data_IF_364991808766
#
_entry.id   IF_364991808766
#
_cell.length_a   1.000
_cell.length_b   1.000
_cell.length_c   1.000
_cell.angle_alpha   90.00
_cell.angle_beta   90.00
_cell.angle_gamma   90.00
#
_symmetry.space_group_name_H-M   'P 1'
#
loop_
_entity.id
_entity.type
_entity.pdbx_description
1 polymer ?
#
# COMPACT_ATOMS: atom_id res chain seq x y z
N UNK A 1 8.47 -23.57 -2.04
CA UNK A 1 8.00 -22.97 -0.85
C UNK A 1 6.90 -22.02 -1.58
N UNK A 2 5.68 -21.73 -1.65
CA UNK A 2 4.65 -20.69 -2.75
C UNK A 2 4.60 -19.74 -1.42
N UNK A 3 4.97 -18.93 -1.71
CA UNK A 3 4.81 -17.62 -0.59
C UNK A 3 3.27 -17.39 -1.29
N UNK A 4 2.33 -17.16 -0.12
CA UNK A 4 0.90 -16.71 -0.82
C UNK A 4 1.24 -15.46 -1.21
N UNK A 5 1.22 -15.42 -2.72
CA UNK A 5 0.21 -13.72 -3.00
C UNK A 5 -0.51 -13.13 -2.89
N UNK A 6 -0.18 -11.83 -2.64
CA UNK A 6 -1.21 -10.82 -2.09
C UNK A 6 -1.97 -10.47 -3.88
N UNK A 7 -3.02 -10.86 -4.02
CA UNK A 7 -3.78 -10.39 -5.21
C UNK A 7 -4.55 -9.32 -4.80
N UNK A 8 -4.33 -8.30 -4.86
CA UNK A 8 -5.11 -6.78 -5.65
C UNK A 8 -5.72 -6.62 -6.55
N UNK A 9 -7.07 -6.73 -6.34
CA UNK A 9 -8.25 -6.40 -7.42
C UNK A 9 -8.00 -4.56 -7.81
N UNK A 10 -7.77 -4.41 -8.91
CA UNK A 10 -7.72 -3.14 -9.34
C UNK A 10 -9.01 -2.06 -9.55
N UNK A 11 -10.24 -2.52 -9.00
CA UNK A 11 -11.78 -1.51 -8.85
C UNK A 11 -12.09 -2.77 -7.97
N UNK A 12 -12.02 -1.88 -7.10
CA UNK A 12 -13.01 -2.62 -5.41
C UNK A 12 -14.66 -1.62 -5.57
N UNK A 13 -15.61 -2.26 -5.07
CA UNK A 13 -16.62 -1.65 -5.35
C UNK A 13 -17.60 -1.89 -3.71
N UNK A 14 -17.31 -0.91 -2.96
CA UNK A 14 -17.43 -0.78 -1.38
C UNK A 14 -18.89 0.70 -0.96
N UNK A 15 -19.89 -0.02 0.10
CA UNK A 15 -20.32 1.35 0.36
C UNK A 15 -21.21 2.13 -0.91
N UNK A 16 -21.63 1.26 -2.32
CA UNK A 16 -21.98 1.95 -3.28
C UNK A 16 -20.93 2.73 -4.35
N UNK A 17 -19.87 2.82 -3.92
CA UNK A 17 -18.53 3.33 -4.78
C UNK A 17 -17.40 2.44 -4.87
N UNK A 18 -17.19 3.23 -6.26
CA UNK A 18 -15.99 2.45 -7.18
C UNK A 18 -15.11 3.07 -6.82
N UNK A 19 -14.14 2.19 -6.33
CA UNK A 19 -12.81 2.59 -6.02
C UNK A 19 -11.27 2.25 -7.20
N UNK A 20 -10.72 2.79 -7.31
CA UNK A 20 -9.63 2.49 -8.04
C UNK A 20 -8.03 2.65 -7.82
N UNK A 21 -7.70 1.55 -7.77
CA UNK A 21 -6.30 1.22 -7.33
C UNK A 21 -5.50 2.23 -8.31
N UNK A 22 -4.85 3.04 -7.64
CA UNK A 22 -3.72 4.03 -8.39
C UNK A 22 -2.20 3.58 -7.84
N UNK A 23 -1.13 3.30 -8.30
CA UNK A 23 -0.11 3.44 -8.25
C UNK A 23 0.90 4.51 -7.87
N UNK A 24 1.83 4.42 -6.39
CA UNK A 24 2.63 5.69 -6.65
C UNK A 24 3.72 4.85 -6.00
N UNK A 25 5.25 5.63 -6.85
CA UNK A 25 6.49 5.08 -6.52
C UNK A 25 6.44 6.43 -5.72
N UNK A 26 7.29 5.96 -5.19
CA UNK A 26 8.29 7.30 -4.10
C UNK A 26 9.76 6.51 -4.35
N UNK A 27 11.09 7.29 -3.78
CA UNK A 27 12.56 7.53 -3.70
C UNK A 27 13.00 7.34 -2.39
N UNK A 28 13.40 6.42 -1.66
CA UNK A 28 14.22 6.68 -0.74
C UNK A 28 15.81 6.45 -0.94
N UNK A 29 16.41 6.50 0.08
CA UNK A 29 18.20 6.60 -0.25
C UNK A 29 18.87 5.19 -0.76
N UNK A 30 17.89 4.14 -0.19
CA UNK A 30 17.81 2.59 -0.66
C UNK A 30 17.29 2.21 -1.83
N UNK A 31 16.52 2.89 -2.81
CA UNK A 31 15.99 2.55 -3.71
C UNK A 31 14.43 3.43 -4.19
N UNK A 32 13.96 2.88 -4.93
CA UNK A 32 12.26 3.24 -5.45
C UNK A 32 11.82 1.91 -5.22
N UNK A 33 10.33 2.60 -4.26
CA UNK A 33 9.65 1.99 -3.61
C UNK A 33 8.15 2.14 -4.38
N UNK A 34 7.29 1.32 -4.46
CA UNK A 34 5.53 1.76 -4.78
C UNK A 34 4.73 1.14 -3.85
N UNK A 35 3.78 1.49 -3.46
CA UNK A 35 2.73 2.16 -2.41
C UNK A 35 1.70 1.68 -3.48
N UNK A 36 0.44 1.24 -3.40
CA UNK A 36 -0.89 1.06 -4.04
C UNK A 36 -2.16 1.81 -2.88
N UNK A 37 -2.64 2.84 -3.69
CA UNK A 37 -3.73 3.97 -2.83
C UNK A 37 -5.10 3.56 -3.54
N UNK A 38 -6.02 3.35 -3.26
CA UNK A 38 -7.98 3.07 -3.50
C UNK A 38 -8.05 4.59 -3.39
N UNK A 39 -8.46 5.03 -4.45
CA UNK A 39 -9.02 6.17 -4.63
C UNK A 39 -10.55 6.03 -5.76
N UNK A 40 -11.51 7.28 -5.62
CA UNK A 40 -12.52 7.13 -6.77
C UNK A 40 -11.80 7.83 -7.77
N UNK A 41 -11.09 8.87 -7.59
CA UNK A 41 -10.26 9.24 -9.10
C UNK A 41 -8.87 9.57 -8.39
N UNK A 42 -8.28 10.36 -9.44
CA UNK A 42 -7.10 10.85 -9.85
C UNK A 42 -7.20 12.09 -8.51
N UNK A 43 -7.50 12.91 -8.75
CA UNK A 43 -7.40 14.01 -7.46
C UNK A 43 -7.66 13.47 -6.68
N UNK A 44 -8.63 12.64 -6.01
CA UNK A 44 -8.62 11.95 -4.44
C UNK A 44 -7.80 11.32 -4.19
N UNK A 45 -6.64 10.25 -5.29
CA UNK A 45 -5.62 9.77 -4.87
C UNK A 45 -4.47 10.33 -4.82
N UNK A 46 -4.53 11.82 -4.75
CA UNK A 46 -3.27 13.05 -4.66
C UNK A 46 -3.79 13.70 -3.28
N UNK A 47 -4.97 13.70 -3.17
CA UNK A 47 -5.18 14.07 -1.54
C UNK A 47 -4.90 12.81 -0.52
N UNK A 48 -5.45 11.87 -0.85
CA UNK A 48 -5.00 11.09 0.25
C UNK A 48 -3.34 10.57 0.37
N UNK A 49 -2.90 10.80 -0.73
CA UNK A 49 -1.01 10.97 -1.00
C UNK A 49 -0.46 11.52 -0.01
N UNK A 50 -0.88 12.89 0.11
CA UNK A 50 -0.84 14.37 0.70
C UNK A 50 -1.00 13.90 2.12
N UNK A 51 -2.22 13.45 2.99
CA UNK A 51 -2.30 13.51 3.68
C UNK A 51 -1.63 12.07 4.43
N UNK A 52 -1.57 10.71 3.76
CA UNK A 52 -0.51 9.86 3.82
C UNK A 52 0.70 10.65 4.80
N UNK A 53 1.43 11.49 3.58
CA UNK A 53 2.52 12.29 3.80
C UNK A 53 2.85 13.08 5.24
N UNK A 54 1.31 13.47 5.15
CA UNK A 54 1.52 14.51 6.78
C UNK A 54 1.02 13.68 7.88
N UNK A 55 0.48 12.30 7.72
CA UNK A 55 -0.34 11.95 9.18
C UNK A 55 0.25 10.75 9.04
N UNK A 56 0.73 10.07 8.34
CA UNK A 56 1.67 8.31 8.45
C UNK A 56 2.57 8.29 9.96
N UNK A 57 1.86 7.38 11.00
CA UNK A 57 2.58 7.09 12.09
C UNK A 57 3.06 5.08 11.88
N UNK A 58 3.60 4.94 12.41
CA UNK A 58 3.52 3.70 12.46
C UNK A 58 2.98 3.19 14.27
N UNK A 59 1.86 2.41 14.05
CA UNK A 59 1.63 1.78 15.17
C UNK A 59 2.27 0.97 15.74
N UNK A 60 1.63 0.19 17.32
CA UNK A 60 2.51 -0.67 17.84
C UNK A 60 2.38 -1.81 17.31
N UNK A 61 3.01 -2.92 16.89
CA UNK A 61 2.66 -4.07 16.34
C UNK A 61 3.09 -3.59 14.46
N UNK A 62 2.81 -2.64 14.06
CA UNK A 62 2.92 -2.73 12.61
C UNK A 62 4.91 -3.39 12.03
N UNK A 63 4.84 -3.40 11.10
CA UNK A 63 5.96 -3.85 10.40
C UNK A 63 6.74 -4.80 11.53
N UNK A 64 5.94 -6.23 11.66
CA UNK A 64 6.38 -7.24 12.29
C UNK A 64 7.47 -8.39 11.37
N UNK A 65 8.74 -8.10 11.65
CA UNK A 65 9.49 -8.99 10.84
C UNK A 65 9.10 -10.32 10.64
N UNK A 66 8.97 -10.62 9.41
CA UNK A 66 9.22 -12.02 8.97
C UNK A 66 10.05 -12.88 9.05
N UNK A 67 10.34 -13.20 10.44
CA UNK A 67 11.84 -14.11 10.21
C UNK A 67 11.60 -15.12 9.15
N UNK A 68 12.37 -15.34 8.05
CA UNK A 68 12.65 -16.45 7.48
C UNK A 68 12.99 -17.76 8.17
N UNK A 69 11.93 -18.73 8.25
CA UNK A 69 12.59 -20.04 9.13
C UNK A 69 13.49 -20.71 9.06
N UNK A 70 13.77 -20.71 9.84
CA UNK A 70 15.55 -21.60 9.93
C UNK A 70 15.84 -22.30 9.66
N UNK A 71 16.39 -22.84 8.01
CA UNK A 71 16.47 -24.12 7.72
C UNK A 71 17.55 -24.50 8.61
N UNK A 72 17.52 -25.21 9.87
CA UNK A 72 18.29 -26.07 10.16
C UNK A 72 18.20 -27.45 9.24
#
# INVERSE_FOLDING_TARGET
MNRPGITLNPIVVEKGLTWHMFPVDFTTLEGTYSVYIYALDREHAVAVLSELKATAALRDGDLISVTPGATS
#
